data_IF_047350388898
#
_entry.id   IF_047350388898
#
_cell.length_a   1.000
_cell.length_b   1.000
_cell.length_c   1.000
_cell.angle_alpha   90.00
_cell.angle_beta   90.00
_cell.angle_gamma   90.00
#
_symmetry.space_group_name_H-M   'P 1'
#
loop_
_entity.id
_entity.type
_entity.pdbx_description
1 polymer ?
#
# COMPACT_ATOMS: atom_id res chain seq x y z
N UNK A 1 -13.79 -13.23 0.30
CA UNK A 1 -13.19 -12.67 0.90
C UNK A 1 -11.94 -11.96 0.57
N UNK A 2 -12.14 -10.42 1.08
CA UNK A 2 -10.53 -9.82 0.68
C UNK A 2 -9.75 -9.63 2.34
N UNK A 3 -8.79 -9.22 1.67
CA UNK A 3 -7.87 -8.93 3.12
C UNK A 3 -7.45 -7.24 2.57
N UNK A 4 -7.70 -7.11 3.92
CA UNK A 4 -7.14 -4.93 3.76
C UNK A 4 -6.48 -4.84 4.20
N UNK A 5 -5.02 -4.38 4.77
CA UNK A 5 -4.28 -3.97 5.25
C UNK A 5 -3.63 -2.60 5.40
N UNK A 6 -3.59 -1.81 6.55
CA UNK A 6 -3.34 -0.77 6.59
C UNK A 6 -1.92 -0.51 7.75
N UNK A 7 -1.03 0.11 7.85
CA UNK A 7 0.27 0.20 8.51
C UNK A 7 0.04 0.59 10.23
N UNK A 8 -1.02 1.81 10.04
CA UNK A 8 -1.05 2.80 11.50
C UNK A 8 -2.67 2.14 11.36
N UNK A 9 -2.82 2.77 12.95
CA UNK A 9 -4.57 2.56 13.06
C UNK A 9 -5.33 3.95 12.46
N UNK A 10 -4.71 4.78 12.40
CA UNK A 10 -5.00 5.91 11.76
C UNK A 10 -5.41 6.28 9.73
N UNK A 11 -4.66 5.26 9.36
CA UNK A 11 -4.88 5.06 7.87
C UNK A 11 -6.04 3.90 8.08
N UNK A 12 -6.59 2.78 9.06
CA UNK A 12 -7.39 1.96 8.97
C UNK A 12 -8.99 2.88 9.90
N UNK A 13 -8.75 4.27 10.28
CA UNK A 13 -9.57 4.16 11.01
C UNK A 13 -10.97 4.52 10.42
N UNK A 14 -11.29 5.14 9.30
CA UNK A 14 -12.46 5.15 8.48
C UNK A 14 -13.17 4.02 8.32
N UNK A 15 -12.68 2.57 8.00
CA UNK A 15 -13.24 1.67 7.61
C UNK A 15 -14.54 1.51 8.52
N UNK A 16 -14.39 1.61 9.77
CA UNK A 16 -15.28 1.21 11.00
C UNK A 16 -16.62 2.16 10.89
N UNK A 17 -16.44 3.16 10.13
CA UNK A 17 -17.71 4.11 9.60
C UNK A 17 -18.51 3.63 8.73
N UNK A 18 -17.94 2.89 7.70
CA UNK A 18 -18.07 2.63 6.35
C UNK A 18 -18.47 1.26 6.18
N UNK A 19 -17.82 -0.09 7.09
CA UNK A 19 -18.22 -1.64 7.06
C UNK A 19 -18.92 -1.83 8.50
N UNK A 20 -19.93 -2.67 8.37
CA UNK A 20 -20.02 -3.06 9.24
C UNK A 20 -19.33 -4.35 10.46
N UNK A 21 -18.61 -4.02 10.97
CA UNK A 21 -17.96 -4.90 12.33
C UNK A 21 -18.70 -5.65 12.54
N UNK A 22 -17.97 -7.23 12.49
CA UNK A 22 -18.51 -8.19 12.17
C UNK A 22 -17.82 -8.68 13.60
N UNK A 23 -16.42 -8.91 14.15
CA UNK A 23 -15.71 -9.63 15.17
C UNK A 23 -14.37 -8.66 14.60
N UNK A 24 -13.79 -8.52 16.73
CA UNK A 24 -12.73 -8.47 16.36
C UNK A 24 -11.48 -9.49 16.55
N UNK A 25 -10.57 -9.50 16.63
CA UNK A 25 -9.31 -10.72 16.50
C UNK A 25 -7.93 -10.02 16.66
N UNK A 26 -7.40 -10.70 17.77
CA UNK A 26 -6.13 -9.66 18.64
C UNK A 26 -5.20 -10.81 17.96
N UNK A 27 -4.07 -10.84 17.14
CA UNK A 27 -2.84 -11.50 17.17
C UNK A 27 -1.34 -11.38 17.93
N UNK A 28 -1.35 -11.52 18.87
CA UNK A 28 -0.22 -10.39 19.76
C UNK A 28 -0.20 -9.08 19.95
N UNK A 29 -1.10 -8.37 19.85
CA UNK A 29 -0.72 -7.23 19.54
C UNK A 29 -1.62 -6.43 18.25
N UNK A 30 -1.76 -7.63 17.23
CA UNK A 30 -1.57 -7.35 15.83
C UNK A 30 -3.33 -7.12 15.93
N UNK A 31 -4.29 -6.29 16.01
CA UNK A 31 -5.42 -6.41 15.64
C UNK A 31 -6.09 -6.26 13.93
N UNK A 32 -7.12 -7.53 13.95
CA UNK A 32 -7.76 -7.84 12.75
C UNK A 32 -9.64 -7.40 13.42
N UNK A 33 -10.14 -7.00 12.06
CA UNK A 33 -11.44 -6.84 12.10
C UNK A 33 -12.07 -7.60 11.14
N UNK A 34 -12.78 -8.39 11.35
CA UNK A 34 -13.66 -9.20 10.34
C UNK A 34 -15.01 -8.44 10.47
N UNK A 35 -15.34 -8.02 9.16
CA UNK A 35 -16.36 -6.83 8.24
C UNK A 35 -17.41 -7.00 7.47
N UNK A 36 -18.10 -6.37 7.29
CA UNK A 36 -18.60 -6.66 6.07
C UNK A 36 -19.23 -5.53 5.34
N UNK A 37 -18.99 -5.63 4.22
CA UNK A 37 -19.50 -4.26 2.89
C UNK A 37 -20.49 -5.05 2.17
N UNK A 38 -21.96 -4.78 2.24
CA UNK A 38 -23.17 -5.35 0.86
C UNK A 38 -22.69 -7.32 1.39
N UNK A 39 -22.82 -7.48 0.51
CA UNK A 39 -23.03 -8.98 0.52
C UNK A 39 -21.14 -9.61 0.45
N UNK A 40 -19.48 -8.41 0.54
CA UNK A 40 -18.63 -8.88 0.85
C UNK A 40 -17.95 -8.76 1.88
N UNK A 41 -17.13 -9.97 2.23
CA UNK A 41 -16.76 -10.37 3.60
C UNK A 41 -15.37 -9.40 3.17
N UNK A 42 -14.91 -8.73 4.58
CA UNK A 42 -13.62 -8.00 4.63
C UNK A 42 -12.65 -8.91 5.65
N UNK A 43 -11.59 -8.69 5.92
CA UNK A 43 -10.70 -8.58 7.09
C UNK A 43 -10.54 -7.49 6.97
N UNK A 44 -10.12 -6.26 8.08
CA UNK A 44 -9.17 -5.21 7.89
C UNK A 44 -8.26 -5.76 9.05
N UNK A 45 -6.83 -5.60 8.66
CA UNK A 45 -5.94 -5.61 9.90
C UNK A 45 -4.87 -4.38 10.13
N UNK A 46 -4.21 -3.86 11.05
CA UNK A 46 -3.02 -3.10 11.43
C UNK A 46 -2.23 -4.49 11.10
N UNK A 47 -0.79 -3.73 10.01
CA UNK A 47 0.12 -4.69 10.42
C UNK A 47 1.63 -3.84 11.16
N UNK A 48 1.29 -2.92 11.51
CA UNK A 48 2.43 -1.77 11.85
C UNK A 48 3.39 -1.84 10.55
N UNK A 49 4.28 -0.45 10.99
CA UNK A 49 5.65 0.34 10.38
C UNK A 49 6.22 -0.75 9.90
N UNK A 50 6.68 -0.54 8.79
CA UNK A 50 8.29 -1.59 8.17
C UNK A 50 7.99 -2.84 7.67
N UNK A 51 8.95 -2.86 7.24
CA UNK A 51 8.56 -4.50 5.94
C UNK A 51 8.66 -5.96 6.82
N UNK A 52 9.03 -5.60 7.90
CA UNK A 52 8.96 -6.42 8.40
C UNK A 52 7.63 -7.10 9.08
N UNK A 53 7.41 -6.20 9.59
CA UNK A 53 6.10 -6.38 10.36
C UNK A 53 4.58 -6.73 9.20
N UNK A 54 4.77 -5.95 8.30
CA UNK A 54 4.30 -5.84 7.45
C UNK A 54 3.90 -7.05 6.38
N UNK A 55 5.29 -7.89 6.59
CA UNK A 55 5.58 -9.06 5.73
C UNK A 55 4.39 -10.55 6.87
N UNK A 56 5.18 -10.03 8.02
CA UNK A 56 4.91 -11.09 9.16
C UNK A 56 3.10 -11.24 9.33
N UNK A 57 2.50 -9.88 9.71
CA UNK A 57 1.24 -9.84 9.77
C UNK A 57 0.14 -10.20 8.24
N UNK A 58 0.92 -9.74 7.27
CA UNK A 58 0.29 -10.24 5.52
C UNK A 58 0.18 -12.22 5.98
N UNK A 59 1.22 -12.82 5.98
CA UNK A 59 1.46 -14.35 5.92
C UNK A 59 0.66 -15.00 6.48
N UNK A 60 0.67 -14.06 8.51
CA UNK A 60 -0.44 -14.83 9.20
C UNK A 60 -1.86 -14.88 8.40
N UNK A 61 -1.75 -13.60 7.90
CA UNK A 61 -3.80 -13.47 7.81
C UNK A 61 -4.14 -14.22 6.38
N UNK A 62 -2.88 -14.53 5.84
CA UNK A 62 -3.44 -15.02 4.12
C UNK A 62 -2.91 -16.62 4.71
N UNK A 63 -2.57 -17.15 5.80
CA UNK A 63 -3.18 -18.42 5.79
C UNK A 63 -4.20 -18.46 6.85
N UNK A 64 -4.60 -17.43 7.68
CA UNK A 64 -5.88 -17.73 8.64
C UNK A 64 -7.06 -17.51 7.85
N UNK A 65 -6.96 -16.87 6.61
CA UNK A 65 -8.17 -16.55 5.92
C UNK A 65 -8.06 -16.48 4.41
N UNK A 66 -7.35 -17.41 3.98
CA UNK A 66 -7.12 -16.98 2.42
C UNK A 66 -7.86 -16.83 1.44
N UNK A 67 -7.27 -14.85 1.19
CA UNK A 67 -8.42 -14.12 0.62
C UNK A 67 -8.26 -14.22 -0.68
N UNK A 68 -9.03 -13.54 -1.08
CA UNK A 68 -9.12 -13.84 -3.03
C UNK A 68 -7.89 -12.31 -3.02
N UNK A 69 -7.80 -11.69 -2.54
CA UNK A 69 -6.97 -10.94 -2.96
C UNK A 69 -6.76 -9.64 -1.88
N UNK A 70 -5.58 -9.16 -1.73
CA UNK A 70 -5.10 -8.08 -0.39
C UNK A 70 -4.81 -7.16 -1.13
N UNK A 71 -5.76 -5.94 -0.50
CA UNK A 71 -5.56 -4.27 -1.13
C UNK A 71 -4.73 -3.95 0.18
N UNK A 72 -3.51 -3.20 0.02
CA UNK A 72 -2.86 -2.35 1.15
C UNK A 72 -3.17 -0.83 0.76
N UNK A 73 -4.02 -0.42 2.07
CA UNK A 73 -3.87 0.98 1.64
C UNK A 73 -3.18 1.63 2.44
N UNK A 74 -2.70 2.94 2.17
CA UNK A 74 -1.92 4.15 3.39
C UNK A 74 -1.43 5.16 2.71
N UNK A 75 -0.47 5.46 3.38
CA UNK A 75 0.20 6.78 3.10
C UNK A 75 1.65 6.55 2.14
N UNK A 76 2.03 7.67 1.12
CA UNK A 76 3.55 7.75 0.97
C UNK A 76 3.79 9.29 0.88
N UNK A 77 5.22 9.35 0.42
CA UNK A 77 5.78 10.32 -0.22
C UNK A 77 5.81 10.41 -1.59
N UNK A 78 5.67 11.55 -2.25
CA UNK A 78 5.32 11.75 -3.80
C UNK A 78 7.25 11.93 -4.28
N UNK A 79 7.87 11.19 -5.11
CA UNK A 79 9.27 11.35 -5.84
C UNK A 79 8.72 11.47 -7.12
N UNK A 80 7.95 11.30 -7.63
CA UNK A 80 6.86 12.34 -9.22
C UNK A 80 6.83 13.61 -8.62
N UNK A 81 6.98 15.02 -9.49
CA UNK A 81 7.28 16.00 -9.52
C UNK A 81 5.48 16.49 -9.64
N UNK A 82 4.52 15.63 -10.29
CA UNK A 82 3.52 15.52 -10.83
C UNK A 82 2.51 15.94 -10.06
N UNK A 83 2.96 15.25 -8.45
CA UNK A 83 1.90 14.31 -8.18
C UNK A 83 1.61 15.25 -6.93
N UNK A 84 0.36 15.06 -6.35
CA UNK A 84 0.58 16.55 -5.27
C UNK A 84 0.16 15.70 -3.77
N UNK A 85 -0.44 16.53 -2.40
CA UNK A 85 -0.79 16.18 -1.46
C UNK A 85 -1.95 15.90 -1.65
N UNK A 86 -2.82 14.27 -1.18
CA UNK A 86 -3.76 14.37 -1.39
C UNK A 86 -4.46 13.81 -2.40
N UNK A 87 -3.43 13.47 -3.59
CA UNK A 87 -3.71 12.54 -4.67
C UNK A 87 -3.52 11.06 -4.30
N UNK A 88 -4.38 10.13 -5.06
CA UNK A 88 -4.07 8.71 -5.20
C UNK A 88 -3.28 7.81 -6.05
N UNK A 89 -2.12 7.23 -5.27
CA UNK A 89 -1.33 6.39 -6.22
C UNK A 89 -2.06 5.15 -6.29
N UNK A 90 -2.90 4.26 -7.32
CA UNK A 90 -3.10 3.24 -7.47
C UNK A 90 -1.49 2.45 -7.83
N UNK A 91 -0.69 1.58 -7.23
CA UNK A 91 0.05 0.58 -7.62
C UNK A 91 0.09 0.46 -8.85
N UNK A 92 0.90 0.20 -9.83
CA UNK A 92 1.65 -0.44 -10.87
C UNK A 92 2.09 -1.77 -10.75
N UNK A 93 2.68 -1.72 -9.72
CA UNK A 93 4.26 -2.25 -9.61
C UNK A 93 4.86 -2.04 -8.17
N UNK A 94 5.17 -2.45 -7.10
CA UNK A 94 6.10 -2.17 -6.23
C UNK A 94 7.41 -2.85 -6.10
N UNK A 95 8.43 -2.18 -5.11
CA UNK A 95 10.12 -2.84 -5.63
C UNK A 95 10.95 -2.20 -4.04
N UNK A 96 11.66 -3.06 -3.67
CA UNK A 96 12.10 -2.94 -2.62
C UNK A 96 13.32 -1.66 -2.71
N UNK A 97 13.57 -0.64 -2.44
CA UNK A 97 14.31 0.53 -2.93
C UNK A 97 15.92 0.13 -1.86
N UNK A 98 15.54 -0.13 -0.77
CA UNK A 98 16.47 -0.57 0.26
C UNK A 98 17.43 -1.68 0.31
N UNK A 99 17.56 -2.22 -0.57
CA UNK A 99 17.92 -3.46 -1.22
C UNK A 99 19.21 -3.48 -1.83
N UNK A 100 20.29 -3.28 -1.77
CA UNK A 100 21.25 -3.07 -2.44
C UNK A 100 22.18 -4.24 -2.50
N UNK A 101 22.57 -4.93 -3.28
CA UNK A 101 23.29 -6.15 -3.41
C UNK A 101 23.95 -5.83 -4.75
N UNK A 102 24.27 -4.43 -5.19
CA UNK A 102 25.31 -4.28 -6.29
C UNK A 102 26.71 -4.32 -6.38
N UNK A 103 27.10 -4.25 -5.25
CA UNK A 103 28.73 -5.25 -4.92
C UNK A 103 28.87 -6.27 -5.40
N UNK A 104 27.93 -7.29 -5.34
CA UNK A 104 27.67 -8.59 -6.23
C UNK A 104 27.24 -8.51 -7.53
N UNK A 105 26.86 -7.36 -8.16
CA UNK A 105 26.93 -7.21 -9.30
C UNK A 105 25.23 -7.80 -9.58
N UNK A 106 24.38 -7.02 -8.77
CA UNK A 106 23.11 -7.71 -9.07
C UNK A 106 22.41 -6.30 -8.58
N UNK A 107 20.92 -6.45 -9.59
CA UNK A 107 20.52 -4.94 -9.51
C UNK A 107 19.86 -4.37 -8.08
N UNK A 108 20.09 -3.08 -8.12
CA UNK A 108 19.42 -2.51 -6.91
C UNK A 108 17.90 -2.64 -6.94
N UNK A 109 17.39 -3.52 -5.62
CA UNK A 109 16.06 -4.03 -5.16
C UNK A 109 15.55 -5.21 -5.76
N UNK A 110 16.84 -6.09 -6.06
CA UNK A 110 16.30 -7.41 -6.75
C UNK A 110 16.97 -7.87 -5.28
N UNK A 111 15.93 -9.30 -5.07
CA UNK A 111 16.28 -9.70 -4.02
C UNK A 111 17.26 -10.79 -4.27
N UNK A 112 18.47 -10.96 -3.80
CA UNK A 112 19.77 -12.13 -4.53
C UNK A 112 19.22 -12.73 -4.71
N UNK A 113 19.73 -13.90 -5.33
CA UNK A 113 19.47 -15.15 -5.58
C UNK A 113 18.15 -15.77 -6.22
N UNK A 114 17.02 -14.83 -6.52
CA UNK A 114 15.68 -15.22 -6.68
C UNK A 114 15.57 -14.27 -8.08
N UNK A 115 14.35 -14.76 -8.30
CA UNK A 115 13.81 -13.95 -9.41
C UNK A 115 12.72 -12.88 -8.86
N UNK A 116 12.89 -12.48 -7.68
CA UNK A 116 12.39 -11.34 -7.05
C UNK A 116 12.61 -10.19 -7.62
N UNK A 117 12.08 -8.94 -8.15
CA UNK A 117 13.02 -7.40 -8.20
C UNK A 117 11.94 -6.71 -8.55
N UNK A 118 11.01 -6.52 -9.70
CA UNK A 118 9.56 -5.70 -9.93
C UNK A 118 8.29 -6.45 -9.00
N UNK A 119 7.67 -6.06 -8.51
CA UNK A 119 6.59 -7.27 -8.15
C UNK A 119 5.01 -6.37 -8.96
N UNK A 120 4.75 -7.26 -9.58
CA UNK A 120 3.46 -6.40 -10.25
C UNK A 120 2.72 -6.69 -9.30
N UNK A 121 1.38 -5.17 -9.49
CA UNK A 121 0.60 -5.34 -9.04
C UNK A 121 -0.83 -5.99 -9.65
N UNK A 122 -2.01 -6.71 -9.41
CA UNK A 122 -2.92 -7.33 -10.62
C UNK A 122 -3.64 -6.82 -11.20
N UNK A 123 -3.43 -7.35 -12.48
CA UNK A 123 -4.05 -6.09 -13.02
C UNK A 123 -5.98 -6.06 -13.54
N UNK A 124 -6.32 -6.98 -13.00
CA UNK A 124 -7.41 -7.28 -12.54
C UNK A 124 -8.13 -6.07 -11.52
N UNK A 125 -7.80 -6.26 -10.69
CA UNK A 125 -8.01 -5.05 -9.26
C UNK A 125 -7.31 -3.61 -10.22
N UNK A 126 -6.11 -3.46 -10.50
CA UNK A 126 -5.99 -2.03 -11.29
C UNK A 126 -7.16 -2.10 -12.28
N UNK A 127 -7.60 -2.66 -12.99
CA UNK A 127 -8.60 -2.25 -14.27
C UNK A 127 -9.87 -1.58 -13.24
N UNK A 128 -9.97 -2.82 -12.47
CA UNK A 128 -11.42 -2.03 -11.51
C UNK A 128 -11.33 -0.25 -10.99
N UNK A 129 -10.11 -0.04 -10.75
CA UNK A 129 -10.09 1.42 -10.43
C UNK A 129 -9.92 2.29 -11.73
N UNK A 130 -10.07 1.92 -13.01
CA UNK A 130 -10.33 2.83 -13.92
C UNK A 130 -11.55 3.29 -13.34
N UNK A 131 -11.76 4.95 -14.11
CA UNK A 131 -12.90 5.46 -14.03
C UNK A 131 -13.00 6.34 -12.34
N UNK A 132 -12.45 5.63 -11.70
CA UNK A 132 -12.32 6.42 -10.23
C UNK A 132 -11.92 8.03 -10.26
N UNK A 133 -12.54 8.80 -10.10
CA UNK A 133 -12.26 10.01 -10.01
C UNK A 133 -13.07 10.95 -8.56
N UNK A 134 -12.25 11.05 -7.62
CA UNK A 134 -12.80 11.67 -6.45
C UNK A 134 -12.42 13.21 -6.92
N UNK A 135 -13.46 13.70 -5.65
CA UNK A 135 -13.46 15.04 -5.52
C UNK A 135 -12.36 16.00 -4.77
N UNK A 136 -11.81 15.11 -4.63
CA UNK A 136 -10.46 15.72 -4.09
C UNK A 136 -8.87 15.46 -3.78
N UNK A 137 -8.99 15.45 -5.09
CA UNK A 137 -7.46 15.01 -5.74
C UNK A 137 -7.30 13.72 -7.26
N UNK A 138 -6.10 13.48 -7.80
CA UNK A 138 -6.13 12.99 -8.99
C UNK A 138 -5.76 11.58 -8.78
N UNK A 139 -6.00 10.52 -9.92
CA UNK A 139 -5.60 9.69 -9.44
C UNK A 139 -4.61 9.19 -10.51
N UNK A 140 -3.71 8.83 -9.99
CA UNK A 140 -2.31 8.14 -10.93
C UNK A 140 -2.46 6.26 -10.75
N UNK A 141 -1.70 6.22 -11.48
CA UNK A 141 -0.92 4.93 -12.06
C UNK A 141 0.94 4.58 -11.60
N UNK A 142 0.86 4.08 -10.58
CA UNK A 142 2.52 4.79 -10.43
C UNK A 142 3.37 3.35 -9.64
N UNK A 143 4.83 3.71 -9.71
CA UNK A 143 5.44 2.19 -8.89
C UNK A 143 5.65 3.13 -7.60
N UNK A 144 6.07 1.81 -6.73
CA UNK A 144 5.63 2.59 -5.15
C UNK A 144 7.05 1.65 -4.99
N UNK A 145 7.95 2.68 -4.34
CA UNK A 145 9.29 2.10 -3.80
C UNK A 145 9.10 1.86 -2.23
N UNK A 146 9.75 0.82 -1.80
CA UNK A 146 9.13 0.81 -0.48
C UNK A 146 11.18 0.33 0.17
N UNK A 147 10.85 0.76 1.42
CA UNK A 147 12.33 0.62 2.62
C UNK A 147 11.79 0.62 3.76
N UNK A 148 12.95 0.32 4.87
CA UNK A 148 13.03 0.88 6.38
C UNK A 148 13.57 2.17 6.28
N UNK A 149 13.24 3.68 5.38
CA UNK A 149 13.71 4.70 5.90
C UNK A 149 12.44 5.40 5.33
N UNK A 150 12.67 6.80 6.79
CA UNK A 150 11.18 8.13 6.34
C UNK A 150 12.16 9.16 5.68
N UNK A 151 11.69 8.98 4.57
CA UNK A 151 12.68 9.86 3.08
C UNK A 151 12.24 11.04 3.24
N UNK A 152 13.16 12.23 4.42
CA UNK A 152 12.83 13.82 4.40
C UNK A 152 14.09 14.36 3.16
N UNK A 153 13.20 14.84 2.91
CA UNK A 153 14.20 15.75 1.57
C UNK A 153 15.62 16.25 1.94
N UNK A 154 15.59 16.35 3.13
CA UNK A 154 17.44 16.59 3.47
C UNK A 154 17.95 15.46 2.80
N UNK A 155 17.59 14.02 2.53
CA UNK A 155 18.48 13.13 1.94
C UNK A 155 18.63 13.09 0.32
N UNK A 156 17.61 14.13 -0.13
CA UNK A 156 17.12 13.58 -1.36
C UNK A 156 18.17 13.27 -2.50
N UNK A 157 19.00 14.42 -2.21
CA UNK A 157 20.62 14.50 -2.93
C UNK A 157 21.23 12.99 -3.18
N UNK A 158 21.26 12.37 -2.11
CA UNK A 158 21.74 10.76 -1.59
C UNK A 158 20.64 10.03 -1.88
N UNK A 159 19.16 10.03 -1.97
CA UNK A 159 18.79 9.04 -2.81
C UNK A 159 17.75 9.44 -4.36
N UNK A 160 18.84 10.36 -5.02
CA UNK A 160 18.57 10.41 -6.37
C UNK A 160 18.28 9.08 -6.89
N UNK A 161 18.47 8.42 -6.77
CA UNK A 161 18.62 7.06 -7.59
C UNK A 161 17.06 6.62 -7.54
N UNK A 162 16.42 7.07 -6.20
CA UNK A 162 15.25 6.27 -6.31
C UNK A 162 14.26 6.76 -7.42
N UNK A 163 14.63 7.92 -8.33
CA UNK A 163 13.92 8.46 -9.77
C UNK A 163 14.51 8.06 -11.20
N UNK A 164 15.79 8.44 -10.39
CA UNK A 164 17.09 8.02 -11.56
C UNK A 164 17.11 6.85 -12.23
N UNK A 165 17.39 5.79 -11.03
CA UNK A 165 17.84 4.08 -11.37
C UNK A 165 16.11 3.33 -11.35
N UNK A 166 15.40 3.60 -9.86
CA UNK A 166 14.57 3.07 -10.04
C UNK A 166 13.36 3.53 -10.31
N UNK A 167 12.92 4.51 -11.28
CA UNK A 167 11.84 5.22 -11.59
C UNK A 167 10.66 5.21 -10.77
N UNK A 168 11.33 5.74 -9.63
CA UNK A 168 10.20 5.21 -8.36
C UNK A 168 8.74 6.73 -8.43
N UNK A 169 7.94 6.45 -8.30
CA UNK A 169 6.87 7.59 -8.34
C UNK A 169 6.15 7.72 -6.54
N UNK A 170 6.42 7.18 -5.97
CA UNK A 170 5.71 7.08 -4.73
C UNK A 170 6.73 6.08 -4.09
N UNK A 171 7.27 6.88 -2.54
CA UNK A 171 8.25 5.95 -1.56
C UNK A 171 7.55 5.73 -0.04
N UNK A 172 7.38 5.10 0.73
CA UNK A 172 6.26 4.11 1.53
C UNK A 172 7.43 3.17 2.20
N UNK A 173 7.02 2.40 3.73
CA UNK A 173 7.71 1.52 4.05
C UNK A 173 6.91 -0.05 4.14
N UNK A 174 6.34 -0.21 3.66
CA UNK A 174 5.63 -1.73 4.05
C UNK A 174 5.29 -1.98 2.36
N UNK A 175 5.30 -2.02 1.56
CA UNK A 175 4.16 -2.56 0.35
C UNK A 175 4.81 -3.48 -0.36
N UNK A 176 6.16 -3.47 -0.91
CA UNK A 176 6.81 -4.71 -1.47
C UNK A 176 7.07 -5.29 -0.74
N UNK A 177 7.04 -5.32 0.91
CA UNK A 177 7.20 -6.52 1.62
C UNK A 177 6.34 -7.27 1.47
N UNK A 178 4.57 -6.95 1.97
CA UNK A 178 3.32 -7.34 1.45
C UNK A 178 3.42 -8.05 0.04
N UNK A 179 3.58 -7.07 -0.67
CA UNK A 179 3.59 -7.21 -2.68
C UNK A 179 4.63 -8.61 -2.50
N UNK A 180 5.60 -8.64 -1.91
CA UNK A 180 6.90 -10.21 -2.10
C UNK A 180 5.80 -11.45 -1.51
N UNK A 181 5.06 -11.07 -0.08
CA UNK A 181 4.16 -11.91 0.31
C UNK A 181 3.38 -12.37 -0.40
N UNK A 182 2.54 -11.64 -0.98
CA UNK A 182 1.33 -12.46 -1.91
C UNK A 182 1.81 -12.99 -3.21
N UNK A 183 3.31 -11.98 -3.68
CA UNK A 183 3.62 -13.12 -5.15
C UNK A 183 3.96 -14.21 -4.76
N UNK A 184 4.48 -14.80 -3.55
CA UNK A 184 5.12 -16.11 -3.36
C UNK A 184 3.86 -16.71 -3.08
N UNK A 185 3.09 -16.78 -2.25
CA UNK A 185 1.72 -17.59 -1.99
C UNK A 185 0.81 -17.46 -3.19
N UNK A 186 0.84 -16.68 -4.20
CA UNK A 186 0.09 -16.47 -5.47
C UNK A 186 -1.29 -16.19 -5.59
N UNK A 187 -1.42 -14.62 -4.20
CA UNK A 187 -2.45 -14.20 -3.89
C UNK A 187 -2.41 -12.46 -4.62
N UNK A 188 -3.54 -12.66 -5.66
CA UNK A 188 -3.67 -10.65 -6.52
C UNK A 188 -3.41 -10.10 -5.03
N UNK A 189 -2.66 -8.58 -5.39
CA UNK A 189 -2.63 -7.86 -4.22
C UNK A 189 -2.56 -6.44 -5.50
N UNK A 190 -2.90 -5.21 -4.86
CA UNK A 190 -3.03 -3.59 -4.94
C UNK A 190 -2.58 -3.25 -3.79
N UNK A 191 -2.04 -2.03 -3.90
CA UNK A 191 -1.45 -0.75 -3.02
C UNK A 191 -1.94 0.52 -3.73
N UNK A 192 -2.59 1.08 -2.65
CA UNK A 192 -3.21 2.13 -2.82
C UNK A 192 -2.89 3.12 -1.47
N UNK A 193 -1.84 4.27 -2.41
CA UNK A 193 -1.50 5.19 -1.37
C UNK A 193 -1.92 6.71 -1.70
N UNK A 194 -1.86 7.33 -0.44
CA UNK A 194 -2.43 8.57 -0.50
C UNK A 194 -1.28 9.44 -0.74
N UNK A 195 -1.34 10.80 -1.41
CA UNK A 195 0.37 11.44 -1.32
C UNK A 195 -0.02 12.59 0.15
N UNK A 196 1.05 11.65 1.42
CA UNK A 196 1.21 13.20 2.48
C UNK A 196 1.55 13.67 2.43
N UNK A 197 3.16 13.63 1.30
CA UNK A 197 4.14 14.48 1.94
C UNK A 197 5.13 14.53 0.21
N UNK A 198 5.92 15.14 -0.33
CA UNK A 198 6.56 15.87 -1.22
C UNK A 198 8.37 14.79 -1.50
N UNK A 199 8.27 14.00 -0.42
CA UNK A 199 9.42 13.71 0.15
C UNK A 199 10.72 14.75 -0.10
N UNK A 200 10.35 15.78 0.37
CA UNK A 200 11.15 16.81 0.89
C UNK A 200 11.37 17.54 2.28
N UNK A 201 12.10 18.93 2.16
CA UNK A 201 12.31 19.03 3.39
C UNK A 201 11.47 19.73 4.40
N UNK A 202 9.52 19.86 3.76
CA UNK A 202 8.91 19.53 4.95
C UNK A 202 8.37 18.43 5.12
N UNK A 203 8.43 17.06 4.72
CA UNK A 203 7.74 15.99 4.98
C UNK A 203 7.16 15.50 6.39
N UNK A 204 7.75 15.85 7.21
CA UNK A 204 6.98 15.60 8.70
C UNK A 204 5.77 16.38 9.20
N UNK A 205 5.73 17.51 8.83
CA UNK A 205 4.67 18.31 9.13
C UNK A 205 3.30 18.39 8.41
N UNK A 206 3.77 17.99 6.45
CA UNK A 206 2.62 18.26 5.91
C UNK A 206 2.15 16.51 6.08
N UNK A 207 2.75 15.40 6.48
CA UNK A 207 2.61 14.09 6.97
C UNK A 207 1.29 14.29 8.15
N UNK A 208 1.83 15.56 9.56
CA UNK A 208 0.79 15.25 9.99
C UNK A 208 -0.37 16.01 10.35
N UNK A 209 -0.06 16.61 8.82
CA UNK A 209 -1.69 17.75 8.91
C UNK A 209 -2.29 17.12 7.70
N UNK A 210 -2.33 16.30 7.03
CA UNK A 210 -2.85 15.40 6.35
C UNK A 210 -3.29 13.84 6.90
N UNK A 211 -2.69 13.23 7.49
CA UNK A 211 -3.10 11.75 8.18
C UNK A 211 -4.48 11.66 8.80
N UNK A 212 -5.05 12.67 9.20
CA UNK A 212 -6.47 12.71 9.36
C UNK A 212 -7.47 12.81 8.01
N UNK A 213 -7.39 13.02 7.09
CA UNK A 213 -8.22 13.41 5.74
C UNK A 213 -8.06 11.95 5.42
N UNK A 214 -6.28 11.65 5.14
CA UNK A 214 -5.90 10.63 3.99
C UNK A 214 -6.98 8.85 4.63
N UNK A 215 -7.21 8.76 5.57
CA UNK A 215 -8.17 7.60 6.07
C UNK A 215 -9.79 7.56 5.11
N UNK A 216 -9.89 8.73 5.15
CA UNK A 216 -11.60 9.02 4.72
C UNK A 216 -11.29 8.70 3.16
N UNK A 217 -10.24 9.41 2.45
CA UNK A 217 -10.03 9.47 1.48
C UNK A 217 -9.48 7.97 0.57
N UNK A 218 -8.67 6.63 1.49
CA UNK A 218 -8.96 5.84 1.17
C UNK A 218 -9.76 4.78 1.53
N UNK A 219 -10.70 5.13 2.62
CA UNK A 219 -12.17 4.39 2.48
C UNK A 219 -13.04 4.39 0.94
N UNK A 220 -12.65 5.66 1.03
CA UNK A 220 -14.01 6.45 -0.27
C UNK A 220 -13.48 5.27 -1.80
N UNK A 221 -11.47 5.48 -2.00
CA UNK A 221 -11.31 4.39 -2.82
C UNK A 221 -11.59 3.12 -2.91
N UNK A 222 -11.28 2.27 -1.72
CA UNK A 222 -11.69 0.95 -1.52
C UNK A 222 -13.03 0.69 -1.71
N UNK A 223 -14.10 1.93 -0.98
CA UNK A 223 -15.11 1.26 -1.30
C UNK A 223 -15.68 1.11 -3.26
N UNK A 224 -15.17 2.20 -3.43
CA UNK A 224 -14.92 1.85 -5.18
C UNK A 224 -14.77 0.82 -5.97
N UNK A 225 -13.55 0.14 -5.52
CA UNK A 225 -13.10 -0.69 -5.51
C UNK A 225 -14.01 -2.25 -5.59
N UNK A 226 -14.58 -1.99 -3.61
CA UNK A 226 -15.64 -3.13 -3.92
C UNK A 226 -16.57 -3.35 -4.54
N UNK A 227 -17.44 -2.27 -4.63
CA UNK A 227 -18.57 -2.26 -5.39
C UNK A 227 -18.19 -2.91 -7.02
N UNK A 228 -17.36 -2.30 -7.31
CA UNK A 228 -17.16 -3.12 -8.52
C UNK A 228 -16.59 -4.58 -8.60
N UNK A 229 -16.45 -4.92 -7.69
CA UNK A 229 -15.49 -6.42 -7.34
C UNK A 229 -17.23 -7.09 -6.77
N UNK A 230 -18.09 -6.69 -6.28
CA UNK A 230 -19.31 -7.10 -5.86
C UNK A 230 -20.17 -7.33 -6.98
N UNK A 231 -20.23 -6.32 -8.24
CA UNK A 231 -20.89 -6.53 -9.45
C UNK A 231 -20.54 -7.59 -10.61
N UNK A 232 -19.32 -8.69 -10.47
CA UNK A 232 -18.75 -9.56 -10.92
C UNK A 232 -19.56 -10.93 -10.23
N UNK A 233 -19.74 -10.77 -8.70
CA UNK A 233 -19.86 -12.01 -8.12
C UNK A 233 -21.55 -12.14 -8.37
N UNK A 234 -22.31 -11.29 -8.81
CA UNK A 234 -23.73 -11.91 -9.45
C UNK A 234 -24.05 -12.22 -10.87
#
# INVERSE_FOLDING_TARGET
MYLVLGAMNEEIAAYRDVFQVISEEDWNGFPSYRMRYRSLDLVVAKSGVGKVLAAMVCQHLLEVYTPQAVIFTGIGGALNPSYDIGDLVVSRDCMQHDLDATALGIPRGKVPFTSYHVLEADPCLRAFMQGFAPSWGRVWEGRVLTGDQFVAGAQRGRMAYLIEELEGDVVEMEGASVGLVCTVNRTPFLLLRIISDRADGNAPSDFSAFLGRASSHLAEALVFLLDRLGERGE
#
